data_IF_256929172296
#
_entry.id   IF_256929172296
#
_cell.length_a   1.000
_cell.length_b   1.000
_cell.length_c   1.000
_cell.angle_alpha   90.00
_cell.angle_beta   90.00
_cell.angle_gamma   90.00
#
_symmetry.space_group_name_H-M   'P 1'
#
loop_
_entity.id
_entity.type
_entity.pdbx_description
1 polymer ?
#
# COMPACT_ATOMS: atom_id res chain seq x y z
N UNK A 1 15.41 17.88 7.96
CA UNK A 1 14.94 17.17 6.77
C UNK A 1 15.04 17.64 5.24
N UNK A 2 15.23 16.67 4.40
CA UNK A 2 16.11 17.34 3.48
C UNK A 2 14.94 17.08 2.53
N UNK A 3 15.06 18.35 1.42
CA UNK A 3 14.13 18.61 0.64
C UNK A 3 14.28 17.55 -1.01
N UNK A 4 13.07 16.87 -0.60
CA UNK A 4 12.67 16.18 -1.65
C UNK A 4 12.60 16.26 -3.09
N UNK A 5 13.26 16.47 -4.45
CA UNK A 5 12.23 16.54 -5.80
C UNK A 5 10.87 15.82 -6.12
N UNK A 6 9.94 16.75 -6.52
CA UNK A 6 8.30 16.54 -6.87
C UNK A 6 8.05 15.04 -7.03
N UNK A 7 9.47 14.67 -8.02
CA UNK A 7 9.07 13.80 -8.98
C UNK A 7 8.86 12.48 -8.29
N UNK A 8 10.42 12.29 -7.32
CA UNK A 8 10.42 11.39 -6.07
C UNK A 8 9.47 11.43 -5.01
N UNK A 9 9.13 12.53 -4.85
CA UNK A 9 7.43 12.83 -3.71
C UNK A 9 6.49 12.03 -4.32
N UNK A 10 5.74 11.97 -5.41
CA UNK A 10 4.99 11.03 -6.19
C UNK A 10 5.27 9.47 -6.40
N UNK A 11 6.30 9.47 -6.34
CA UNK A 11 6.83 8.01 -6.31
C UNK A 11 6.58 7.29 -5.15
N UNK A 12 7.44 8.23 -3.76
CA UNK A 12 7.37 7.68 -2.53
C UNK A 12 5.55 7.55 -1.99
N UNK A 13 4.70 8.63 -2.72
CA UNK A 13 3.22 8.36 -2.21
C UNK A 13 2.83 7.21 -2.64
N UNK A 14 3.27 6.74 -4.52
CA UNK A 14 2.66 5.82 -4.80
C UNK A 14 2.84 4.67 -4.31
N UNK A 15 4.35 4.40 -3.58
CA UNK A 15 4.73 2.78 -2.94
C UNK A 15 4.07 2.87 -1.57
N UNK A 16 3.77 4.26 -0.81
CA UNK A 16 3.00 3.83 0.19
C UNK A 16 1.28 3.30 0.33
N UNK A 17 0.93 3.71 -1.03
CA UNK A 17 -0.58 3.54 -1.39
C UNK A 17 -0.52 1.54 -1.82
N UNK A 18 0.42 1.47 -2.83
CA UNK A 18 0.47 0.06 -3.14
C UNK A 18 0.92 -0.98 -1.64
N UNK A 19 1.44 -0.56 -0.53
CA UNK A 19 1.92 -0.90 0.48
C UNK A 19 0.58 -1.33 1.22
N UNK A 20 -0.20 0.06 1.16
CA UNK A 20 -1.59 -0.02 2.37
C UNK A 20 -2.53 -1.16 1.92
N UNK A 21 -2.63 -0.86 0.58
CA UNK A 21 -3.29 -1.79 -0.36
C UNK A 21 -3.02 -3.33 0.44
N UNK A 22 -1.64 -3.90 -0.73
CA UNK A 22 -1.48 -5.15 -0.08
C UNK A 22 -1.96 -5.65 0.94
N UNK A 23 -1.28 -4.96 1.91
CA UNK A 23 -0.92 -5.66 3.28
C UNK A 23 -3.12 -5.85 3.90
N UNK A 24 -3.88 -5.02 3.86
CA UNK A 24 -5.01 -4.95 3.98
C UNK A 24 -5.44 -6.07 3.72
N UNK A 25 -5.36 -6.01 2.15
CA UNK A 25 -6.05 -7.27 1.28
C UNK A 25 -5.74 -8.47 2.00
N UNK A 26 -4.08 -8.83 2.06
CA UNK A 26 -3.19 -9.95 2.67
C UNK A 26 -4.02 -10.11 4.15
N UNK A 27 -3.92 -9.50 4.65
CA UNK A 27 -4.92 -9.56 6.00
C UNK A 27 -6.20 -10.27 5.67
N UNK A 28 -7.12 -9.62 5.17
CA UNK A 28 -8.33 -10.29 4.47
C UNK A 28 -8.12 -11.59 3.84
N UNK A 29 -7.13 -11.91 2.90
CA UNK A 29 -7.19 -13.39 2.66
C UNK A 29 -6.36 -14.14 3.32
N UNK A 30 -5.28 -13.69 3.93
CA UNK A 30 -5.02 -14.69 4.76
C UNK A 30 -5.79 -14.96 6.48
N UNK A 31 -6.90 -14.03 6.87
CA UNK A 31 -7.50 -14.24 8.21
C UNK A 31 -6.86 -14.04 9.37
N UNK A 32 -5.51 -13.35 9.23
CA UNK A 32 -4.79 -12.97 10.30
C UNK A 32 -3.70 -11.43 10.34
N UNK A 33 -4.08 -11.24 11.46
CA UNK A 33 -3.41 -9.93 11.86
C UNK A 33 -1.66 -9.92 12.08
N UNK A 34 -0.95 -10.65 11.90
CA UNK A 34 0.07 -10.94 12.28
C UNK A 34 1.23 -10.18 12.10
N UNK A 35 2.10 -9.66 12.66
CA UNK A 35 2.94 -8.67 12.63
C UNK A 35 3.37 -8.89 11.16
N UNK A 36 3.66 -9.59 10.52
CA UNK A 36 4.53 -10.16 9.31
C UNK A 36 4.04 -9.85 8.03
N UNK A 37 2.59 -9.76 8.39
CA UNK A 37 0.98 -9.77 7.18
C UNK A 37 0.61 -8.37 7.59
N UNK A 38 0.69 -7.40 8.51
CA UNK A 38 0.02 -5.92 8.70
C UNK A 38 1.50 -5.24 8.17
N UNK A 39 2.77 -5.51 8.95
CA UNK A 39 3.65 -4.79 8.44
C UNK A 39 5.01 -5.53 7.81
N UNK A 40 4.75 -6.30 6.76
CA UNK A 40 5.47 -6.53 5.85
C UNK A 40 6.84 -6.02 5.12
N UNK A 41 7.83 -6.28 5.01
CA UNK A 41 8.31 -5.62 4.21
C UNK A 41 8.21 -4.88 3.29
N UNK A 42 8.52 -3.73 2.81
CA UNK A 42 8.67 -2.86 1.77
C UNK A 42 8.63 -3.36 0.19
N UNK A 43 9.70 -4.30 0.16
CA UNK A 43 10.44 -5.27 -1.23
C UNK A 43 8.90 -5.33 -1.96
N UNK A 44 7.93 -5.85 -1.50
CA UNK A 44 6.89 -5.75 -2.68
C UNK A 44 6.17 -5.17 -3.53
N UNK A 45 5.98 -3.77 -2.40
CA UNK A 45 5.55 -2.65 -2.77
C UNK A 45 6.22 -1.90 -3.90
N UNK A 46 7.48 -1.88 -3.94
CA UNK A 46 8.71 -1.22 -4.36
C UNK A 46 8.77 -2.20 -5.19
N UNK A 47 8.50 -3.31 -5.54
CA UNK A 47 9.13 -4.05 -7.04
C UNK A 47 7.99 -3.97 -8.05
N UNK A 48 6.46 -3.64 -7.61
CA UNK A 48 5.24 -3.35 -8.10
C UNK A 48 5.59 -2.04 -9.15
N UNK A 49 6.23 -1.13 -7.99
CA UNK A 49 6.55 0.41 -8.62
C UNK A 49 7.21 0.18 -9.89
N UNK A 50 8.50 -0.56 -9.29
CA UNK A 50 9.85 -0.47 -10.32
C UNK A 50 9.09 -1.50 -11.42
N UNK A 51 8.40 -2.03 -11.28
CA UNK A 51 8.29 -3.01 -12.52
C UNK A 51 6.93 -2.21 -13.66
N UNK A 52 6.25 -1.23 -12.46
CA UNK A 52 4.98 -0.82 -13.19
C UNK A 52 4.29 -0.02 -13.64
N UNK A 53 5.38 1.68 -12.85
CA UNK A 53 4.86 2.82 -12.77
C UNK A 53 6.51 3.60 -12.86
N UNK A 54 7.58 2.74 -12.66
CA UNK A 54 8.90 3.25 -13.14
C UNK A 54 9.18 4.95 -14.28
N UNK A 55 8.41 4.27 -15.28
CA UNK A 55 8.54 5.36 -16.06
C UNK A 55 7.62 6.30 -16.69
N UNK A 56 6.45 6.02 -16.01
CA UNK A 56 4.88 7.16 -15.82
C UNK A 56 5.49 8.56 -15.74
N UNK A 57 4.19 9.11 -16.51
CA UNK A 57 4.28 10.59 -16.07
C UNK A 57 3.76 10.89 -14.81
N UNK A 58 3.88 11.83 -14.33
CA UNK A 58 2.44 12.40 -13.41
C UNK A 58 1.64 11.74 -12.96
N UNK A 59 0.94 12.46 -13.84
CA UNK A 59 -0.60 11.91 -14.18
C UNK A 59 -1.51 10.75 -14.07
N UNK A 60 -0.18 9.43 -14.41
CA UNK A 60 -0.81 8.42 -14.47
C UNK A 60 -0.31 7.98 -12.59
N UNK A 61 0.75 8.09 -12.27
CA UNK A 61 1.22 7.96 -10.79
C UNK A 61 -0.09 8.16 -9.77
N UNK A 62 -0.68 9.55 -10.31
CA UNK A 62 -2.07 9.67 -9.52
C UNK A 62 -3.31 9.28 -9.84
N UNK A 63 -3.53 8.64 -11.04
CA UNK A 63 -4.36 7.87 -10.97
C UNK A 63 -4.44 6.12 -10.61
N UNK A 64 -2.58 5.98 -10.76
CA UNK A 64 -2.19 4.77 -9.79
C UNK A 64 -2.72 4.36 -8.35
N UNK A 65 -2.52 5.74 -7.65
CA UNK A 65 -2.39 6.03 -6.14
C UNK A 65 -3.63 6.20 -6.05
N UNK A 66 -4.76 6.73 -6.73
CA UNK A 66 -6.32 6.96 -6.82
C UNK A 66 -7.25 5.23 -6.54
N UNK A 67 -6.71 4.31 -7.55
CA UNK A 67 -6.60 2.85 -7.56
C UNK A 67 -6.42 2.13 -6.72
N UNK A 68 -5.40 2.41 -6.28
CA UNK A 68 -4.81 1.49 -4.84
C UNK A 68 -5.57 2.05 -3.44
N UNK A 69 -5.82 3.38 -3.73
CA UNK A 69 -6.42 4.02 -2.46
C UNK A 69 -7.89 3.47 -2.80
N UNK A 70 -8.47 3.54 -3.44
CA UNK A 70 -9.79 2.84 -3.50
C UNK A 70 -10.11 1.37 -2.98
N UNK A 71 -8.64 0.39 -3.70
CA UNK A 71 -8.69 -0.67 -2.71
C UNK A 71 -8.38 -1.12 -1.28
N UNK A 72 -7.34 -0.11 -0.64
CA UNK A 72 -7.03 -0.17 0.70
C UNK A 72 -8.51 0.08 1.51
N UNK A 73 -9.36 0.77 0.88
CA UNK A 73 -10.58 1.83 1.53
C UNK A 73 -11.66 0.62 1.54
N UNK A 74 -11.82 -0.78 0.54
CA UNK A 74 -12.47 -1.36 0.36
C UNK A 74 -12.14 -3.24 1.15
N UNK A 75 -10.98 -3.15 1.51
CA UNK A 75 -10.59 -3.73 2.26
C UNK A 75 -10.69 -3.63 3.59
N UNK A 76 -10.72 -2.48 4.09
CA UNK A 76 -10.53 -1.69 5.19
C UNK A 76 -11.00 -2.31 6.30
N UNK A 77 -12.22 -2.45 5.95
CA UNK A 77 -13.71 -2.83 7.03
C UNK A 77 -13.42 -4.34 7.41
N UNK A 78 -12.83 -5.09 6.47
CA UNK A 78 -12.82 -6.74 6.94
C UNK A 78 -11.68 -6.63 7.97
N UNK A 79 -10.46 -6.20 7.11
CA UNK A 79 -9.18 -5.94 7.72
C UNK A 79 -9.19 -5.33 9.35
N UNK A 80 -9.78 -5.01 9.37
CA UNK A 80 -10.21 -3.76 10.93
C UNK A 80 -11.26 -5.06 11.76
N UNK A 81 -11.92 -5.92 10.92
CA UNK A 81 -12.59 -6.71 11.90
C UNK A 81 -11.77 -7.63 12.99
N UNK A 82 -10.98 -8.21 11.51
CA UNK A 82 -9.89 -9.51 11.85
C UNK A 82 -8.90 -9.15 12.51
N UNK A 83 -8.17 -7.96 12.67
CA UNK A 83 -6.98 -7.38 13.87
C UNK A 83 -7.76 -6.87 15.02
N UNK A 84 -9.00 -6.15 15.51
CA UNK A 84 -9.82 -6.01 16.26
C UNK A 84 -9.97 -7.26 17.33
N UNK A 85 -10.38 -8.51 16.56
CA UNK A 85 -10.66 -9.79 16.92
C UNK A 85 -9.07 -10.42 17.54
N UNK A 86 -8.01 -9.74 16.91
CA UNK A 86 -6.84 -10.17 17.39
C UNK A 86 -6.25 -9.31 18.00
N UNK A 87 -6.54 -8.26 18.85
CA UNK A 87 -6.19 -7.00 19.86
C UNK A 87 -4.89 -6.27 19.01
N UNK A 88 -4.86 -6.24 17.35
CA UNK A 88 -3.98 -5.83 16.60
C UNK A 88 -3.99 -4.57 15.37
N UNK A 89 -5.34 -4.11 16.07
CA UNK A 89 -5.73 -3.00 15.12
C UNK A 89 -4.84 -1.65 14.83
#
# INVERSE_FOLDING_TARGET
MQEIPLRQAYQRVLVQDIYRAQNLERIVQTGSCDCEIQFPSWDAAEAVFRESYASDERWEMLQASDAYNRRANAARPAAKAICDAAGNW
#
